data_IF_266352521835
#
_entry.id   IF_266352521835
#
_cell.length_a   1.000
_cell.length_b   1.000
_cell.length_c   1.000
_cell.angle_alpha   90.00
_cell.angle_beta   90.00
_cell.angle_gamma   90.00
#
_symmetry.space_group_name_H-M   'P 1'
#
loop_
_entity.id
_entity.type
_entity.pdbx_description
1 polymer ?
#
# COMPACT_ATOMS: atom_id res chain seq x y z
N UNK A 1 -17.69 19.95 -10.53
CA UNK A 1 -17.04 18.49 -10.22
C UNK A 1 -16.71 18.68 -8.46
N UNK A 2 -16.03 17.73 -7.85
CA UNK A 2 -15.61 17.47 -6.49
C UNK A 2 -14.13 17.47 -6.51
N UNK A 3 -13.24 18.51 -5.85
CA UNK A 3 -11.85 18.13 -5.63
C UNK A 3 -11.65 17.28 -4.40
N UNK A 4 -11.03 16.04 -4.80
CA UNK A 4 -10.44 14.98 -4.06
C UNK A 4 -8.98 14.88 -3.99
N UNK A 5 -8.69 14.48 -2.96
CA UNK A 5 -7.40 14.19 -2.65
C UNK A 5 -7.27 12.60 -2.54
N UNK A 6 -6.78 12.01 -3.43
CA UNK A 6 -6.19 10.25 -3.45
C UNK A 6 -4.84 10.33 -3.20
N UNK A 7 -4.73 9.14 -2.10
CA UNK A 7 -3.62 8.72 -2.29
C UNK A 7 -3.47 7.07 -1.84
N UNK A 8 -1.95 6.60 -1.32
CA UNK A 8 -1.70 4.99 -1.57
C UNK A 8 -0.70 5.37 -0.35
N UNK A 9 -0.56 4.55 0.47
CA UNK A 9 0.84 4.31 1.21
C UNK A 9 0.77 2.66 2.11
N UNK A 10 2.21 2.32 1.65
CA UNK A 10 2.23 0.98 2.42
C UNK A 10 2.91 1.36 3.61
N UNK A 11 2.13 0.72 4.72
CA UNK A 11 2.60 1.46 6.08
C UNK A 11 3.62 0.67 6.88
N UNK A 12 4.50 -0.33 6.15
CA UNK A 12 5.46 -1.40 6.53
C UNK A 12 5.09 -1.92 8.09
N UNK A 13 3.94 -2.95 8.16
CA UNK A 13 3.43 -3.72 8.87
C UNK A 13 2.64 -2.80 10.17
N UNK A 14 1.81 -2.06 9.98
CA UNK A 14 0.48 -1.65 10.96
C UNK A 14 -0.22 -2.86 11.85
N UNK A 15 0.57 -3.54 12.97
CA UNK A 15 0.43 -4.26 13.54
C UNK A 15 -0.69 -3.61 15.02
N UNK A 16 -1.49 -4.45 15.72
CA UNK A 16 -1.58 -4.54 16.93
C UNK A 16 -0.88 -5.94 17.40
N UNK A 17 -0.22 -5.56 18.51
CA UNK A 17 0.17 -7.55 19.08
C UNK A 17 -0.09 -7.18 20.23
N UNK A 18 -0.07 -8.25 20.79
CA UNK A 18 -0.81 -8.31 22.49
C UNK A 18 0.87 -8.87 23.14
N UNK A 19 1.36 -7.79 24.08
CA UNK A 19 2.40 -8.55 25.15
C UNK A 19 1.65 -9.25 26.16
N UNK A 20 1.91 -10.12 26.51
CA UNK A 20 1.34 -11.37 27.45
C UNK A 20 2.82 -10.76 28.84
N UNK A 21 2.04 -10.89 29.93
CA UNK A 21 2.69 -10.37 31.19
C UNK A 21 3.81 -11.59 31.26
N UNK A 22 4.86 -11.04 32.14
CA UNK A 22 6.23 -11.69 32.15
C UNK A 22 5.67 -13.35 32.70
N UNK A 23 6.09 -14.47 33.01
CA UNK A 23 5.74 -15.71 33.01
C UNK A 23 3.92 -16.17 32.78
N UNK A 24 3.24 -15.54 31.16
CA UNK A 24 2.57 -16.15 31.06
C UNK A 24 2.99 -16.80 29.89
N UNK A 25 2.19 -18.25 29.94
CA UNK A 25 2.21 -18.84 28.51
C UNK A 25 1.24 -18.67 27.27
N UNK A 26 2.05 -18.19 26.64
CA UNK A 26 0.95 -17.98 25.53
C UNK A 26 0.21 -18.83 24.71
N UNK A 27 0.71 -20.26 25.02
CA UNK A 27 0.20 -21.15 24.31
C UNK A 27 -1.48 -21.53 25.29
N UNK A 28 -1.17 -21.47 26.50
CA UNK A 28 -2.19 -21.39 27.37
C UNK A 28 -3.25 -20.50 27.13
N UNK A 29 -2.89 -19.34 27.20
CA UNK A 29 -3.77 -18.16 26.62
C UNK A 29 -4.51 -18.45 25.43
N UNK A 30 -3.98 -18.90 24.52
CA UNK A 30 -4.86 -19.41 23.24
C UNK A 30 -5.74 -20.58 23.48
N UNK A 31 -5.51 -21.27 24.23
CA UNK A 31 -6.54 -22.86 24.99
C UNK A 31 -7.52 -21.88 25.92
N UNK A 32 -7.27 -21.31 27.01
CA UNK A 32 -8.17 -21.12 28.07
C UNK A 32 -8.77 -19.77 27.67
N UNK A 33 -8.44 -19.02 26.70
CA UNK A 33 -9.19 -17.60 26.50
C UNK A 33 -9.13 -16.37 27.82
N UNK A 34 -9.14 -17.01 29.01
CA UNK A 34 -9.27 -15.81 30.27
C UNK A 34 -8.08 -15.60 30.72
N UNK A 35 -7.16 -15.39 30.07
CA UNK A 35 -5.57 -14.84 30.33
C UNK A 35 -5.68 -13.58 29.19
N UNK A 36 -6.81 -12.95 28.70
CA UNK A 36 -6.75 -12.09 28.05
C UNK A 36 -6.73 -10.48 29.18
N UNK A 37 -7.42 -10.87 30.39
CA UNK A 37 -7.41 -10.01 31.47
C UNK A 37 -5.65 -9.25 32.23
N UNK A 38 -5.48 -10.69 31.33
CA UNK A 38 -3.69 -10.31 32.40
C UNK A 38 -2.39 -10.20 31.02
N UNK A 39 -2.96 -9.73 30.18
CA UNK A 39 -2.23 -9.09 28.85
C UNK A 39 -2.06 -7.33 28.33
N UNK A 40 -1.43 -7.03 27.87
CA UNK A 40 -1.14 -5.74 27.82
C UNK A 40 -1.30 -5.43 25.79
N UNK A 41 -2.32 -4.85 25.68
CA UNK A 41 -3.34 -4.50 24.17
C UNK A 41 -1.83 -3.20 23.90
N UNK A 42 -0.61 -3.83 22.98
CA UNK A 42 0.13 -2.37 22.72
C UNK A 42 0.40 -2.36 20.97
N UNK A 43 0.74 -1.35 20.84
CA UNK A 43 0.67 -1.38 19.18
C UNK A 43 2.47 -1.55 19.52
N UNK A 44 2.69 -2.47 18.59
CA UNK A 44 4.25 -2.37 18.42
C UNK A 44 4.67 -1.46 17.58
N UNK A 45 5.90 -0.66 18.05
CA UNK A 45 6.88 0.19 17.64
C UNK A 45 5.88 1.47 17.81
N UNK A 46 6.12 2.09 19.37
CA UNK A 46 4.87 3.10 19.33
C UNK A 46 4.87 4.41 18.65
N UNK A 47 6.33 4.62 18.56
CA UNK A 47 6.96 5.98 18.15
C UNK A 47 7.11 5.64 16.49
N UNK A 48 6.89 5.11 16.00
CA UNK A 48 7.10 4.30 14.27
C UNK A 48 5.15 5.04 13.90
N UNK A 49 4.45 4.32 14.57
CA UNK A 49 2.96 4.75 14.52
C UNK A 49 2.57 6.18 14.62
N UNK A 50 2.87 6.82 15.46
CA UNK A 50 3.10 7.86 15.75
C UNK A 50 3.45 8.94 14.18
N UNK A 51 4.60 8.57 13.51
CA UNK A 51 5.24 8.94 12.47
C UNK A 51 4.40 8.13 11.23
N UNK A 52 3.98 7.10 11.03
CA UNK A 52 3.02 6.88 9.97
C UNK A 52 1.73 7.90 9.99
N UNK A 53 1.41 7.93 11.16
CA UNK A 53 0.12 8.72 11.50
C UNK A 53 0.42 10.51 10.82
N UNK A 54 1.70 10.56 11.22
CA UNK A 54 2.25 12.26 10.51
C UNK A 54 2.33 12.18 9.38
N UNK A 55 2.75 11.01 8.74
CA UNK A 55 2.94 11.01 7.31
C UNK A 55 1.34 10.85 6.73
N UNK A 56 0.81 10.00 6.93
CA UNK A 56 -1.10 9.73 6.96
C UNK A 56 -1.50 11.53 6.45
N UNK A 57 -1.39 11.84 8.08
CA UNK A 57 -1.79 13.61 7.96
C UNK A 57 -1.62 14.49 6.87
N UNK A 58 -0.46 14.29 6.55
CA UNK A 58 0.84 15.55 5.57
C UNK A 58 -0.05 15.05 4.37
N UNK A 59 -0.54 13.80 3.96
CA UNK A 59 -1.03 13.86 2.67
C UNK A 59 -2.58 14.52 2.71
N UNK A 60 -3.32 15.00 3.98
CA UNK A 60 -4.60 15.41 3.51
C UNK A 60 -5.48 14.96 2.97
N UNK A 61 -4.85 13.75 2.62
CA UNK A 61 -6.24 12.65 1.56
C UNK A 61 -7.76 13.12 2.11
N UNK A 62 -8.70 12.42 1.16
CA UNK A 62 -9.82 12.83 1.61
C UNK A 62 -10.14 11.01 1.65
N UNK A 63 -9.26 10.36 0.41
CA UNK A 63 -9.37 8.88 0.47
C UNK A 63 -8.07 8.43 0.45
N UNK A 64 -7.62 7.50 1.23
CA UNK A 64 -6.20 7.00 1.23
C UNK A 64 -6.25 5.06 1.05
N UNK A 65 -5.33 4.83 0.11
CA UNK A 65 -5.44 3.32 0.00
C UNK A 65 -4.60 2.68 0.43
N UNK A 66 -4.16 1.88 1.65
CA UNK A 66 -3.04 1.09 2.60
C UNK A 66 -2.74 -0.11 2.33
N UNK A 67 -1.45 -0.17 2.08
CA UNK A 67 -0.92 -2.04 2.48
C UNK A 67 -0.43 -2.05 3.41
N UNK A 68 -0.35 -3.63 4.05
CA UNK A 68 0.33 -3.68 5.04
C UNK A 68 -0.43 -3.53 6.53
N UNK A 69 -1.48 -3.77 6.24
CA UNK A 69 -2.23 -3.30 7.21
C UNK A 69 -2.54 -5.34 7.82
N UNK A 70 -2.98 -5.57 9.26
CA UNK A 70 -2.64 -6.18 10.01
C UNK A 70 -4.50 -6.72 10.17
N UNK A 71 -5.27 -5.86 10.42
CA UNK A 71 -7.00 -6.52 10.59
C UNK A 71 -7.47 -4.61 10.67
N UNK A 72 -8.55 -5.38 10.42
CA UNK A 72 -10.21 -3.94 10.97
C UNK A 72 -9.58 -3.35 12.19
N UNK A 73 -9.70 -4.49 13.06
CA UNK A 73 -9.96 -3.87 14.60
C UNK A 73 -8.61 -3.03 14.57
N UNK A 74 -7.27 -3.54 14.17
CA UNK A 74 -5.46 -2.56 14.33
C UNK A 74 -6.40 -1.07 13.39
N UNK A 75 -6.42 -1.04 12.49
CA UNK A 75 -6.64 -0.21 11.45
C UNK A 75 -7.77 1.35 12.51
N UNK A 76 -8.59 0.78 12.46
CA UNK A 76 -10.15 1.21 14.05
C UNK A 76 -8.90 1.69 15.46
N UNK A 77 -8.26 0.91 15.83
CA UNK A 77 -7.92 1.11 16.73
C UNK A 77 -6.38 2.68 16.36
N UNK A 78 -5.67 2.36 15.19
CA UNK A 78 -4.76 3.08 15.36
C UNK A 78 -5.52 4.65 14.48
N UNK A 79 -6.54 4.35 13.40
CA UNK A 79 -7.34 5.81 13.38
C UNK A 79 -7.45 6.05 14.43
N UNK A 80 -8.31 5.75 15.65
CA UNK A 80 -8.93 6.18 17.15
C UNK A 80 -7.76 7.15 18.02
N UNK A 81 -6.64 6.39 17.83
CA UNK A 81 -5.54 6.84 18.89
C UNK A 81 -4.81 7.92 17.82
N UNK A 82 -4.61 8.33 16.09
CA UNK A 82 -3.85 8.78 16.02
C UNK A 82 -4.02 9.70 15.02
N UNK A 83 -5.28 9.36 14.84
CA UNK A 83 -5.61 9.83 13.40
C UNK A 83 -7.23 10.89 14.00
N UNK A 84 -7.25 10.75 14.98
CA UNK A 84 -9.02 11.25 15.01
C UNK A 84 -9.29 12.49 14.74
N UNK A 85 -10.36 12.90 14.62
CA UNK A 85 -11.19 14.19 14.06
C UNK A 85 -10.39 14.40 12.19
N UNK A 86 -9.39 14.00 11.87
CA UNK A 86 -9.12 13.55 10.49
C UNK A 86 -10.49 13.23 9.30
N UNK A 87 -11.45 12.87 10.06
CA UNK A 87 -12.60 12.66 9.03
C UNK A 87 -12.59 11.57 8.15
N UNK A 88 -11.92 10.29 8.78
CA UNK A 88 -12.24 8.74 8.27
C UNK A 88 -12.72 7.83 8.73
N UNK A 89 -14.50 8.37 8.30
CA UNK A 89 -15.40 7.78 9.18
C UNK A 89 -15.49 6.61 8.37
N UNK A 90 -15.43 6.15 7.27
CA UNK A 90 -15.63 5.40 6.62
C UNK A 90 -14.18 3.98 6.10
N UNK A 91 -14.13 2.05 6.69
CA UNK A 91 -12.67 1.98 6.65
C UNK A 91 -13.63 0.32 6.01
N UNK A 92 -12.82 -0.01 5.13
CA UNK A 92 -12.77 -1.25 5.12
C UNK A 92 -11.26 -1.67 5.43
N UNK A 93 -11.23 -3.12 5.57
CA UNK A 93 -9.84 -3.89 5.37
C UNK A 93 -10.54 -5.45 5.49
N UNK A 94 -9.98 -5.59 4.08
CA UNK A 94 -10.17 -7.69 3.74
C UNK A 94 -8.71 -7.96 3.65
N UNK A 95 -9.26 -9.21 4.80
CA UNK A 95 -8.05 -10.04 5.18
C UNK A 95 -7.91 -10.74 3.46
N UNK A 96 -6.40 -10.85 3.66
CA UNK A 96 -6.22 -11.63 2.26
C UNK A 96 -5.66 -13.44 2.67
N UNK A 97 -4.57 -13.56 2.04
CA UNK A 97 -4.13 -14.89 2.32
C UNK A 97 -2.68 -14.91 2.35
N UNK A 98 -2.11 -13.76 2.80
CA UNK A 98 -0.78 -13.91 3.41
C UNK A 98 -0.83 -14.23 4.98
N UNK A 99 0.50 -15.29 5.15
CA UNK A 99 0.28 -15.59 6.40
C UNK A 99 0.76 -14.74 7.36
N UNK A 100 0.84 -13.75 6.96
CA UNK A 100 1.88 -12.79 7.88
C UNK A 100 0.90 -11.71 8.47
N UNK A 101 -0.49 -11.67 7.88
CA UNK A 101 -1.60 -10.78 8.22
C UNK A 101 -1.07 -9.47 7.62
N UNK A 102 -0.90 -9.36 6.20
CA UNK A 102 -0.65 -7.86 5.77
C UNK A 102 -1.54 -8.04 4.39
N UNK A 103 -2.68 -7.01 4.98
CA UNK A 103 -3.75 -6.98 4.35
C UNK A 103 -3.90 -5.50 3.33
N UNK A 104 -4.83 -5.35 2.25
CA UNK A 104 -4.99 -4.49 1.99
C UNK A 104 -5.96 -3.47 2.36
N UNK A 105 -6.16 -1.98 2.13
CA UNK A 105 -7.22 -1.13 3.06
C UNK A 105 -7.86 -0.35 2.40
N UNK A 106 -8.71 0.31 3.05
CA UNK A 106 -9.05 1.69 2.64
C UNK A 106 -9.73 2.81 3.59
N UNK A 107 -9.25 4.04 3.83
CA UNK A 107 -10.20 5.14 4.49
C UNK A 107 -10.49 6.12 3.74
N UNK A 108 -11.58 6.52 4.02
CA UNK A 108 -12.12 7.71 3.40
C UNK A 108 -13.01 8.71 4.40
N UNK A 109 -12.80 9.55 3.86
CA UNK A 109 -14.52 10.79 4.56
C UNK A 109 -15.30 10.40 3.43
N UNK A 110 -15.56 9.79 2.70
CA UNK A 110 -16.48 10.01 1.50
C UNK A 110 -17.27 8.31 2.50
N UNK A 111 -18.51 8.04 1.97
CA UNK A 111 -19.21 6.59 2.12
C UNK A 111 -18.58 6.02 0.54
N UNK A 112 -18.35 4.58 1.21
CA UNK A 112 -17.74 3.34 0.34
C UNK A 112 -18.65 2.54 0.02
N UNK A 113 -18.81 1.97 -1.27
CA UNK A 113 -20.11 1.04 -1.60
C UNK A 113 -19.09 0.29 -2.71
N UNK A 114 -20.42 -1.22 -2.90
CA UNK A 114 -19.75 -2.12 -3.74
C UNK A 114 -18.47 -2.62 -3.57
N UNK A 115 -18.23 -2.59 -2.38
CA UNK A 115 -16.99 -3.50 -2.09
C UNK A 115 -16.61 -5.11 -2.84
N UNK A 116 -16.14 -5.76 -3.25
CA UNK A 116 -15.63 -6.41 -4.19
C UNK A 116 -13.94 -6.87 -3.48
N UNK A 117 -13.85 -8.79 -3.69
CA UNK A 117 -12.56 -9.24 -3.59
C UNK A 117 -12.33 -10.15 -4.32
N UNK A 118 -11.04 -10.45 -4.57
CA UNK A 118 -10.54 -11.42 -5.68
C UNK A 118 -9.97 -12.26 -4.83
N UNK A 119 -9.92 -12.39 -3.55
CA UNK A 119 -8.76 -13.26 -2.55
C UNK A 119 -8.61 -15.02 -2.41
N UNK A 120 -9.78 -14.64 -3.10
CA UNK A 120 -10.17 -16.45 -3.41
C UNK A 120 -9.95 -16.87 -4.63
N UNK A 121 -9.59 -16.45 -5.90
CA UNK A 121 -9.20 -16.61 -6.85
C UNK A 121 -7.71 -17.51 -7.28
N UNK A 122 -8.04 -18.45 -7.33
CA UNK A 122 -7.34 -19.95 -8.00
C UNK A 122 -6.71 -19.92 -8.78
N UNK A 123 -5.05 -19.52 -9.21
CA UNK A 123 -4.40 -19.81 -10.41
C UNK A 123 -3.42 -21.32 -10.49
N UNK A 124 -4.30 -22.14 -11.22
CA UNK A 124 -3.34 -23.40 -11.50
C UNK A 124 -2.05 -23.57 -12.10
N UNK A 125 -1.09 -21.99 -12.75
CA UNK A 125 0.01 -21.81 -12.96
C UNK A 125 0.89 -21.81 -12.00
N UNK A 126 0.54 -21.72 -10.94
CA UNK A 126 1.39 -21.36 -10.07
C UNK A 126 0.99 -21.88 -8.38
N UNK A 127 -0.11 -23.17 -8.73
CA UNK A 127 -0.94 -23.41 -7.95
C UNK A 127 -1.22 -22.85 -6.63
N UNK A 128 -1.92 -21.97 -6.76
CA UNK A 128 -1.88 -20.74 -5.60
C UNK A 128 -2.97 -20.07 -5.78
N UNK A 129 -3.09 -19.35 -4.82
CA UNK A 129 -4.20 -17.74 -5.18
C UNK A 129 -3.19 -16.88 -6.13
N UNK A 130 -4.22 -15.84 -6.40
CA UNK A 130 -3.60 -15.14 -8.04
C UNK A 130 -3.13 -13.99 -6.78
N UNK A 131 -3.84 -13.91 -5.84
CA UNK A 131 -3.55 -12.49 -4.91
C UNK A 131 -3.00 -13.14 -3.37
N UNK A 132 -2.05 -12.68 -3.14
CA UNK A 132 -1.49 -13.32 -1.58
C UNK A 132 -2.59 -12.27 -0.84
N UNK A 133 -2.38 -10.34 -1.03
CA UNK A 133 -2.89 -9.58 0.02
C UNK A 133 -4.31 -9.00 -1.16
N UNK A 134 -4.83 -9.38 -1.92
CA UNK A 134 -6.06 -9.13 -2.58
C UNK A 134 -5.80 -7.94 -3.82
N UNK A 135 -6.66 -7.83 -4.48
CA UNK A 135 -7.24 -6.87 -5.34
C UNK A 135 -8.40 -6.12 -4.97
N UNK A 136 -8.36 -5.00 -3.79
CA UNK A 136 -9.60 -5.11 -2.86
C UNK A 136 -10.06 -3.63 -4.07
N UNK A 137 -11.67 -4.03 -4.68
CA UNK A 137 -12.50 -3.01 -5.03
C UNK A 137 -13.27 -2.36 -4.56
N UNK A 138 -13.71 -0.96 -4.70
CA UNK A 138 -14.43 -0.40 -4.17
C UNK A 138 -14.88 1.10 -4.41
N UNK A 139 -16.28 1.33 -4.77
CA UNK A 139 -16.42 2.40 -5.11
C UNK A 139 -16.30 3.61 -3.45
N UNK A 140 -15.77 4.81 -4.35
CA UNK A 140 -15.59 5.99 -3.27
C UNK A 140 -17.09 7.10 -4.21
N UNK A 141 -17.95 7.00 -3.04
CA UNK A 141 -19.39 7.98 -3.57
C UNK A 141 -19.42 9.12 -3.09
N UNK A 142 -19.16 10.40 -4.21
CA UNK A 142 -18.85 11.75 -3.83
C UNK A 142 -20.81 12.28 -3.75
N UNK A 143 -20.42 13.36 -3.55
CA UNK A 143 -21.84 14.42 -3.53
C UNK A 143 -21.98 14.50 -4.71
N UNK A 144 -23.82 14.49 -4.91
CA UNK A 144 -24.67 14.41 -6.63
C UNK A 144 -24.52 12.96 -7.28
N UNK A 145 -23.96 11.70 -6.22
CA UNK A 145 -24.00 10.28 -6.57
C UNK A 145 -22.72 10.20 -7.81
N UNK A 146 -21.66 11.18 -7.46
CA UNK A 146 -20.37 10.60 -8.54
C UNK A 146 -19.75 9.73 -7.61
N UNK A 147 -19.19 8.52 -8.53
CA UNK A 147 -18.12 7.56 -8.11
C UNK A 147 -16.89 7.42 -8.56
N UNK A 148 -15.95 7.21 -7.99
CA UNK A 148 -14.71 6.66 -8.31
C UNK A 148 -14.56 5.41 -8.27
N UNK A 149 -14.19 4.28 -8.84
CA UNK A 149 -14.05 2.79 -8.51
C UNK A 149 -12.82 3.00 -8.32
N UNK A 150 -11.59 2.48 -7.28
CA UNK A 150 -10.41 1.90 -6.76
C UNK A 150 -9.85 0.44 -7.06
N UNK A 151 -9.38 -0.13 -7.53
CA UNK A 151 -8.60 -1.21 -7.54
C UNK A 151 -7.18 -0.92 -6.97
N UNK A 152 -7.45 -1.93 -5.31
CA UNK A 152 -5.99 -1.16 -4.60
C UNK A 152 -5.60 -2.66 -4.49
N UNK A 153 -4.09 -2.72 -4.59
CA UNK A 153 -3.23 -3.96 -4.99
C UNK A 153 -1.92 -3.82 -4.37
N UNK A 154 -1.83 -4.82 -3.49
CA UNK A 154 -0.44 -5.03 -3.12
C UNK A 154 0.11 -6.29 -3.85
N UNK A 155 1.31 -6.61 -4.62
CA UNK A 155 1.48 -7.13 -5.30
C UNK A 155 2.86 -8.19 -4.26
N UNK A 156 3.19 -9.12 -4.74
CA UNK A 156 4.02 -10.16 -4.46
C UNK A 156 5.49 -9.75 -4.29
N UNK A 157 5.71 -9.18 -2.78
CA UNK A 157 6.91 -8.60 -2.28
C UNK A 157 8.25 -9.24 -3.54
N UNK A 158 9.44 -8.87 -3.76
CA UNK A 158 10.43 -8.87 -4.34
C UNK A 158 11.57 -10.25 -3.38
N UNK A 159 10.63 -9.79 -2.36
CA UNK A 159 11.54 -11.09 -1.03
C UNK A 159 11.49 -12.12 -1.78
N UNK A 160 12.34 -12.89 -1.40
CA UNK A 160 12.24 -14.42 -1.32
C UNK A 160 13.51 -15.46 -0.36
N UNK A 161 12.54 -15.85 0.54
CA UNK A 161 13.28 -16.12 2.00
C UNK A 161 14.28 -17.48 1.18
N UNK A 162 13.95 -18.19 0.77
CA UNK A 162 14.94 -19.34 -0.28
C UNK A 162 15.96 -18.77 -0.55
N UNK A 163 15.74 -18.12 -1.80
CA UNK A 163 16.91 -17.03 -2.17
C UNK A 163 16.69 -15.65 -2.14
N UNK A 164 16.96 -14.84 -1.45
CA UNK A 164 17.03 -13.37 -0.79
C UNK A 164 17.60 -12.75 -1.68
N UNK A 165 18.39 -13.10 -3.04
CA UNK A 165 19.22 -11.97 -3.88
C UNK A 165 18.85 -12.58 -5.50
N UNK A 166 17.65 -13.44 -5.48
CA UNK A 166 17.04 -13.77 -6.84
C UNK A 166 16.11 -13.33 -6.18
N UNK A 167 15.57 -13.04 -5.45
CA UNK A 167 13.95 -12.98 -5.07
C UNK A 167 13.05 -12.17 -6.50
N UNK A 168 13.81 -10.54 -6.71
CA UNK A 168 12.84 -10.23 -7.72
C UNK A 168 12.53 -11.40 -8.76
N UNK A 169 13.58 -11.66 -9.45
CA UNK A 169 13.38 -12.76 -10.33
C UNK A 169 12.63 -14.00 -10.26
N UNK A 170 12.87 -14.54 -8.75
CA UNK A 170 12.05 -15.70 -8.40
C UNK A 170 10.81 -15.25 -8.63
N UNK A 171 10.35 -14.35 -7.81
CA UNK A 171 8.64 -13.72 -7.36
C UNK A 171 8.25 -13.20 -8.30
N UNK A 172 8.82 -12.75 -9.52
CA UNK A 172 8.59 -11.96 -10.83
C UNK A 172 7.60 -12.55 -11.38
N UNK A 173 7.40 -13.76 -11.84
CA UNK A 173 6.09 -15.06 -12.46
C UNK A 173 4.70 -14.86 -11.60
N UNK A 174 4.56 -14.77 -10.73
CA UNK A 174 3.54 -14.27 -9.94
C UNK A 174 3.03 -12.76 -9.51
N UNK A 175 3.65 -11.43 -9.74
CA UNK A 175 3.58 -10.51 -10.09
C UNK A 175 2.62 -10.71 -11.04
N UNK A 176 3.91 -10.98 -12.32
CA UNK A 176 3.10 -10.67 -13.87
C UNK A 176 1.92 -11.32 -13.94
N UNK A 177 1.24 -12.80 -13.20
CA UNK A 177 0.00 -12.50 -13.16
C UNK A 177 -1.32 -11.77 -12.72
N UNK A 178 -0.36 -11.49 -11.62
CA UNK A 178 -1.11 -10.24 -10.60
C UNK A 178 -1.59 -9.21 -11.23
N UNK A 179 -0.98 -8.78 -12.12
CA UNK A 179 -1.00 -7.53 -12.82
C UNK A 179 -1.07 -7.65 -14.21
N UNK A 180 -1.22 -9.06 -14.79
CA UNK A 180 -2.21 -9.19 -15.86
C UNK A 180 -3.65 -9.48 -15.38
N UNK A 181 -4.58 -9.80 -14.02
CA UNK A 181 -5.49 -10.32 -13.78
C UNK A 181 -5.68 -8.85 -13.02
N UNK A 182 -5.44 -8.44 -12.73
CA UNK A 182 -5.84 -6.51 -12.49
C UNK A 182 -6.33 -5.82 -13.32
N UNK A 183 -5.38 -5.75 -14.94
CA UNK A 183 -6.08 -5.39 -16.02
C UNK A 183 -7.53 -6.56 -16.41
N UNK A 184 -7.20 -7.31 -16.31
CA UNK A 184 -8.49 -8.43 -16.64
C UNK A 184 -9.98 -7.61 -15.98
N UNK A 185 -9.45 -7.51 -14.32
CA UNK A 185 -10.59 -7.19 -13.53
C UNK A 185 -11.17 -5.52 -14.06
N UNK A 186 -10.45 -4.73 -14.24
CA UNK A 186 -10.59 -3.31 -15.02
C UNK A 186 -11.63 -3.29 -16.30
N UNK A 187 -11.06 -4.79 -17.12
CA UNK A 187 -11.71 -4.57 -18.34
C UNK A 187 -13.20 -5.34 -17.95
N UNK A 188 -13.42 -6.16 -17.04
CA UNK A 188 -14.58 -7.07 -16.93
C UNK A 188 -15.34 -5.89 -16.17
N UNK A 189 -15.30 -4.21 -15.48
CA UNK A 189 -15.89 -3.49 -15.07
C UNK A 189 -16.17 -2.26 -15.86
N UNK A 190 -15.23 -2.40 -17.08
CA UNK A 190 -15.33 -1.12 -18.07
C UNK A 190 -14.43 -1.75 -19.22
N UNK A 191 -15.28 -2.47 -20.03
CA UNK A 191 -15.04 -3.30 -21.03
C UNK A 191 -14.39 -2.55 -22.25
N UNK A 192 -14.34 -1.56 -22.29
CA UNK A 192 -14.03 -0.88 -23.39
C UNK A 192 -11.93 -0.02 -22.76
N UNK A 193 -12.08 -0.06 -21.37
CA UNK A 193 -11.11 0.34 -20.45
C UNK A 193 -11.17 1.93 -20.56
N UNK A 194 -12.23 2.71 -20.35
CA UNK A 194 -12.89 4.23 -20.22
C UNK A 194 -13.92 4.73 -19.08
N UNK A 195 -13.69 4.90 -18.22
CA UNK A 195 -14.09 5.37 -16.85
C UNK A 195 -14.09 6.13 -16.26
N UNK A 196 -14.70 6.38 -14.50
CA UNK A 196 -13.55 6.85 -13.69
C UNK A 196 -13.17 6.11 -12.64
N UNK A 197 -12.10 5.21 -12.82
CA UNK A 197 -11.17 4.57 -11.83
C UNK A 197 -10.06 5.09 -11.76
N UNK A 198 -9.08 4.58 -10.71
CA UNK A 198 -7.93 4.02 -10.49
C UNK A 198 -7.52 3.02 -9.98
N UNK A 199 -6.33 2.78 -10.12
CA UNK A 199 -5.23 1.34 -9.84
C UNK A 199 -4.29 2.04 -9.20
N UNK A 200 -4.11 1.35 -7.78
CA UNK A 200 -3.38 1.92 -6.75
C UNK A 200 -2.85 1.06 -6.33
N UNK A 201 -1.43 1.38 -5.45
CA UNK A 201 -1.29 0.72 -4.29
C UNK A 201 0.54 0.24 -4.42
N UNK A 202 1.18 -0.58 -3.61
CA UNK A 202 2.33 -1.00 -3.88
C UNK A 202 2.36 -2.19 -4.57
N UNK A 203 2.75 -2.19 -6.21
CA UNK A 203 3.29 -3.03 -7.14
C UNK A 203 4.48 -3.98 -6.71
N UNK A 204 5.09 -3.80 -6.31
CA UNK A 204 6.52 -4.34 -5.32
C UNK A 204 7.22 -4.95 -6.89
N UNK A 205 7.26 -3.93 -7.57
CA UNK A 205 8.40 -3.57 -8.93
C UNK A 205 8.19 -2.79 -9.60
N UNK A 206 9.49 -2.52 -10.31
CA UNK A 206 10.09 -1.04 -11.11
C UNK A 206 10.08 -1.55 -12.54
N UNK A 207 9.66 -0.69 -13.39
CA UNK A 207 10.00 -0.57 -14.99
C UNK A 207 11.28 -0.69 -15.41
N UNK A 208 12.12 -0.33 -15.27
CA UNK A 208 13.72 -0.72 -15.41
C UNK A 208 14.26 -2.07 -15.28
N UNK A 209 14.50 -2.58 -16.43
CA UNK A 209 15.32 -4.04 -16.03
C UNK A 209 16.51 -3.98 -15.90
N UNK A 210 17.05 -5.02 -14.72
CA UNK A 210 18.47 -4.50 -13.96
C UNK A 210 18.83 -6.36 -14.29
N UNK A 211 20.04 -6.66 -13.48
CA UNK A 211 20.93 -7.63 -12.99
C UNK A 211 19.38 -8.37 -12.68
N UNK A 212 18.87 -7.70 -11.64
CA UNK A 212 17.68 -8.48 -10.81
C UNK A 212 16.42 -9.18 -11.98
N UNK A 213 16.11 -8.69 -13.37
CA UNK A 213 15.18 -9.30 -14.43
C UNK A 213 14.92 -7.99 -14.92
N UNK A 214 13.78 -8.48 -16.01
CA UNK A 214 13.06 -7.86 -16.31
C UNK A 214 12.05 -7.15 -15.42
N UNK A 215 10.97 -6.07 -15.75
CA UNK A 215 9.44 -5.46 -14.91
C UNK A 215 8.79 -6.94 -15.02
N UNK A 216 7.89 -6.73 -14.20
CA UNK A 216 6.44 -8.06 -14.22
C UNK A 216 5.50 -6.73 -14.19
N UNK A 217 5.54 -5.73 -14.25
CA UNK A 217 4.42 -4.49 -14.44
C UNK A 217 3.59 -3.47 -15.54
N UNK A 218 5.19 -3.83 -16.43
CA UNK A 218 5.01 -2.87 -17.70
C UNK A 218 3.73 -2.86 -18.50
N UNK A 219 3.48 -4.62 -18.46
CA UNK A 219 2.21 -4.02 -19.57
C UNK A 219 0.32 -3.75 -18.15
N UNK A 220 0.92 -3.33 -16.94
CA UNK A 220 -0.42 -2.93 -16.57
C UNK A 220 -0.08 -1.14 -16.71
N UNK A 221 1.19 -0.86 -16.10
CA UNK A 221 1.60 0.46 -16.33
C UNK A 221 2.07 1.37 -17.41
N UNK A 222 2.08 0.68 -18.45
CA UNK A 222 2.04 1.20 -20.07
C UNK A 222 0.76 1.02 -20.79
N UNK A 223 -0.34 0.43 -20.22
CA UNK A 223 -1.43 0.42 -20.57
C UNK A 223 -2.54 1.95 -21.31
N UNK A 224 -2.38 1.51 -22.18
CA UNK A 224 -2.81 2.86 -22.81
C UNK A 224 -4.11 3.29 -22.30
N UNK A 225 -4.94 2.57 -21.42
CA UNK A 225 -5.71 3.32 -20.99
C UNK A 225 -5.61 3.73 -19.67
N UNK A 226 -5.02 3.97 -19.37
CA UNK A 226 -3.99 4.41 -18.08
C UNK A 226 -2.74 5.33 -18.02
N UNK A 227 -3.04 5.85 -16.95
CA UNK A 227 -1.53 6.82 -16.66
C UNK A 227 -0.83 7.03 -15.49
N UNK A 228 0.21 6.91 -15.50
CA UNK A 228 1.29 6.65 -14.02
C UNK A 228 0.96 8.24 -13.52
N UNK A 229 0.13 8.41 -12.76
CA UNK A 229 0.75 9.68 -12.26
C UNK A 229 2.07 10.42 -11.66
N UNK A 230 2.58 9.26 -11.31
CA UNK A 230 4.02 9.47 -10.91
C UNK A 230 4.96 10.53 -12.34
N UNK A 231 4.91 9.55 -13.83
CA UNK A 231 5.50 9.88 -14.49
C UNK A 231 5.52 11.52 -14.70
N UNK A 232 4.34 12.34 -14.30
CA UNK A 232 4.35 14.23 -13.97
C UNK A 232 5.26 14.47 -13.33
N UNK A 233 6.26 13.95 -12.64
CA UNK A 233 7.38 14.28 -11.18
C UNK A 233 8.51 14.33 -12.96
N UNK A 234 9.56 14.93 -12.60
CA UNK A 234 10.90 14.58 -12.60
C UNK A 234 11.61 12.91 -12.56
N UNK A 235 12.45 12.61 -13.08
CA UNK A 235 12.67 11.36 -13.25
C UNK A 235 13.52 10.80 -11.92
N UNK A 236 14.44 11.70 -11.09
CA UNK A 236 14.48 12.10 -10.05
C UNK A 236 13.75 12.20 -8.84
N UNK A 237 12.82 12.09 -8.93
CA UNK A 237 11.71 12.61 -7.92
C UNK A 237 10.75 11.25 -7.72
N UNK A 238 10.75 10.34 -8.81
CA UNK A 238 9.68 9.65 -9.01
C UNK A 238 9.90 8.84 -8.15
N UNK A 239 10.98 8.14 -7.48
CA UNK A 239 11.17 7.31 -6.17
C UNK A 239 10.31 6.86 -4.72
N UNK A 240 9.72 6.02 -4.69
CA UNK A 240 8.69 6.04 -3.54
C UNK A 240 8.86 5.00 -2.12
N UNK A 241 10.15 4.23 -2.42
CA UNK A 241 10.39 3.47 -1.78
C UNK A 241 12.00 3.69 -1.25
N UNK A 242 12.43 3.53 -0.76
CA UNK A 242 14.29 3.28 0.32
C UNK A 242 14.49 2.18 0.79
N UNK A 243 15.40 1.19 -0.17
CA UNK A 243 16.03 -0.23 0.46
C UNK A 243 17.23 0.35 0.97
N UNK A 244 17.30 -0.44 2.19
CA UNK A 244 18.90 0.04 3.12
C UNK A 244 19.88 -1.05 2.48
N UNK A 245 19.57 -1.68 1.73
CA UNK A 245 20.98 -2.89 0.81
C UNK A 245 20.82 -4.01 1.64
N UNK A 246 21.55 -4.79 0.78
CA UNK A 246 21.97 -6.11 1.64
C UNK A 246 23.57 -6.86 1.45
N UNK A 247 24.15 -6.23 2.89
CA UNK A 247 25.43 -6.72 2.83
C UNK A 247 26.04 -8.47 2.01
N UNK A 248 24.75 -9.19 2.69
CA UNK A 248 24.63 -10.81 1.78
C UNK A 248 24.71 -10.52 0.74
N UNK A 249 24.56 -10.07 -0.12
CA UNK A 249 23.64 -10.25 -1.95
C UNK A 249 24.59 -8.68 -2.31
N UNK A 250 25.30 -8.40 -1.86
CA UNK A 250 26.28 -7.15 -2.25
C UNK A 250 25.18 -5.81 -3.08
N UNK A 251 24.24 -6.21 -2.36
CA UNK A 251 22.71 -4.96 -2.87
C UNK A 251 23.26 -3.62 -2.42
N UNK A 252 23.12 -2.73 -3.00
CA UNK A 252 23.50 -1.20 -2.58
C UNK A 252 22.36 -0.69 -2.19
N UNK A 253 22.30 0.28 -1.14
CA UNK A 253 21.03 1.44 -0.91
C UNK A 253 20.42 1.53 -2.45
N UNK A 254 19.17 1.71 -2.66
CA UNK A 254 18.65 2.08 -3.76
C UNK A 254 17.19 2.54 -3.56
N UNK A 255 16.46 3.74 -4.22
CA UNK A 255 15.56 4.20 -4.23
C UNK A 255 14.66 4.10 -5.99
N UNK A 256 13.45 3.73 -5.66
CA UNK A 256 12.55 3.30 -6.85
C UNK A 256 11.24 3.92 -6.41
N UNK A 257 10.64 3.41 -7.62
CA UNK A 257 8.98 3.87 -7.53
C UNK A 257 8.43 2.27 -7.54
N UNK A 258 8.03 1.79 -6.18
CA UNK A 258 7.15 1.32 -5.74
C UNK A 258 6.02 0.94 -5.53
N UNK A 259 5.44 2.16 -5.60
CA UNK A 259 3.99 2.31 -5.35
C UNK A 259 3.31 3.26 -6.24
N UNK A 260 2.11 3.13 -6.50
CA UNK A 260 1.66 3.29 -8.13
C UNK A 260 0.37 4.39 -7.61
N UNK A 261 -0.28 5.33 -8.55
CA UNK A 261 -1.25 5.50 -9.14
C UNK A 261 -1.67 5.71 -10.34
N UNK A 262 -2.27 4.69 -10.61
CA UNK A 262 -2.75 4.41 -12.22
C UNK A 262 -4.35 5.19 -12.47
N UNK A 263 -4.49 6.42 -12.98
CA UNK A 263 -5.22 6.91 -13.27
C UNK A 263 -5.89 6.32 -14.71
N UNK A 264 -7.27 6.31 -15.02
CA UNK A 264 -8.18 6.02 -16.09
C UNK A 264 -7.69 6.85 -17.06
N UNK A 265 -7.16 6.91 -18.16
CA UNK A 265 -7.05 7.99 -19.12
C UNK A 265 -8.16 8.48 -19.30
N UNK A 266 -9.52 8.75 -19.12
CA UNK A 266 -10.49 9.41 -19.09
C UNK A 266 -10.93 10.69 -17.98
N UNK A 267 -9.98 9.68 -16.74
CA UNK A 267 -9.52 10.82 -15.79
C UNK A 267 -8.38 11.51 -15.81
N UNK A 268 -7.70 10.87 -16.16
CA UNK A 268 -6.36 11.81 -16.67
C UNK A 268 -6.19 12.72 -17.36
N UNK A 269 -7.33 12.97 -18.36
CA UNK A 269 -7.19 13.94 -19.35
C UNK A 269 -8.00 15.03 -19.23
N UNK A 270 -8.39 15.11 -18.18
CA UNK A 270 -9.55 16.02 -17.06
C UNK A 270 -8.58 16.41 -15.60
N UNK A 271 -7.74 15.86 -15.55
CA UNK A 271 -6.88 16.22 -13.83
C UNK A 271 -5.49 16.10 -14.77
N UNK A 272 -4.94 17.41 -14.95
CA UNK A 272 -3.46 17.13 -14.73
C UNK A 272 -2.40 17.52 -13.75
N UNK A 273 -3.34 17.87 -12.70
CA UNK A 273 -2.55 17.82 -10.85
C UNK A 273 -1.16 17.12 -10.43
N UNK A 274 -0.11 17.72 -10.59
CA UNK A 274 1.02 16.85 -10.53
C UNK A 274 1.35 16.59 -8.83
N UNK A 275 1.61 15.12 -8.91
CA UNK A 275 1.36 14.05 -7.43
C UNK A 275 2.32 14.72 -6.66
N UNK A 276 1.90 14.22 -4.96
CA UNK A 276 3.35 14.88 -4.21
C UNK A 276 3.22 13.50 -3.58
N UNK A 277 4.84 13.38 -3.69
CA UNK A 277 5.57 12.24 -2.50
C UNK A 277 6.32 12.70 -1.59
N UNK A 278 5.23 12.32 -0.11
CA UNK A 278 6.03 12.55 1.35
C UNK A 278 6.89 11.54 1.80
N UNK A 279 8.18 12.15 1.44
CA UNK A 279 9.40 11.53 2.27
C UNK A 279 9.94 11.85 3.65
N UNK A 280 9.06 12.68 4.38
CA UNK A 280 9.06 13.38 5.86
C UNK A 280 9.68 12.29 6.85
N UNK A 281 8.63 10.90 6.76
CA UNK A 281 9.03 10.03 7.48
C UNK A 281 9.83 8.88 7.13
N UNK A 282 10.33 8.75 6.65
CA UNK A 282 11.77 8.20 6.14
C UNK A 282 13.16 8.34 7.28
N UNK A 283 13.76 6.92 7.19
CA UNK A 283 14.89 6.93 8.52
C UNK A 283 15.87 8.18 7.74
N UNK A 284 16.88 8.53 8.83
CA UNK A 284 17.72 9.34 8.55
C UNK A 284 18.67 8.93 7.88
N UNK A 285 18.95 7.80 7.56
CA UNK A 285 19.68 6.83 6.70
C UNK A 285 19.42 6.21 5.27
N UNK A 286 18.39 7.00 4.86
CA UNK A 286 17.81 7.60 3.63
C UNK A 286 18.68 8.81 2.86
N UNK A 287 19.58 8.56 2.86
CA UNK A 287 20.14 9.77 2.70
C UNK A 287 20.21 10.88 1.19
N UNK A 288 19.68 10.29 0.62
CA UNK A 288 19.13 11.05 -1.27
C UNK A 288 18.05 11.75 -0.73
N UNK A 289 17.28 11.73 0.68
CA UNK A 289 16.23 12.78 0.28
C UNK A 289 16.85 13.97 1.91
N UNK A 290 17.27 14.71 1.21
CA UNK A 290 18.06 15.77 1.95
C UNK A 290 16.93 16.84 2.61
N UNK A 291 15.72 16.81 2.20
CA UNK A 291 14.60 17.49 2.90
C UNK A 291 14.09 17.13 4.16
N UNK A 292 13.50 18.53 4.77
CA UNK A 292 12.56 17.85 6.24
C UNK A 292 12.39 16.33 6.48
N UNK A 293 12.36 15.86 8.15
CA UNK A 293 11.84 14.99 8.46
C UNK A 293 11.22 15.68 9.52
N UNK A 294 9.92 14.46 9.96
CA UNK A 294 9.08 14.79 10.32
C UNK A 294 10.37 14.66 11.95
N UNK A 295 9.80 15.28 13.57
CA UNK A 295 10.60 15.42 14.23
C UNK A 295 10.17 14.01 15.08
N UNK A 296 10.94 13.23 15.61
CA UNK A 296 11.18 11.88 16.06
C UNK A 296 11.57 10.83 15.16
N UNK A 297 12.42 10.83 14.42
CA UNK A 297 12.47 10.43 12.97
C UNK A 297 14.21 9.68 13.20
N UNK A 298 14.81 8.39 13.70
CA UNK A 298 15.66 7.62 14.10
C UNK A 298 16.55 7.61 12.50
N UNK A 299 17.68 7.43 12.49
CA UNK A 299 18.58 6.89 11.75
C UNK A 299 18.64 5.72 10.87
N UNK A 300 17.58 4.51 12.14
CA UNK A 300 16.90 3.35 11.20
C UNK A 300 15.75 3.48 11.25
N UNK A 301 15.23 3.47 12.50
CA UNK A 301 13.81 3.71 13.43
C UNK A 301 14.07 4.75 14.84
N UNK A 302 13.10 5.18 14.62
CA UNK A 302 11.56 4.96 14.72
C UNK A 302 11.63 5.72 13.51
N UNK A 303 10.90 5.46 12.41
CA UNK A 303 10.17 6.19 11.23
C UNK A 303 8.65 5.63 10.55
N UNK A 304 8.27 6.57 9.92
CA UNK A 304 7.23 5.94 9.24
C UNK A 304 6.38 4.37 8.54
N UNK A 305 7.63 5.14 7.64
CA UNK A 305 8.00 3.15 6.60
C UNK A 305 9.08 3.26 5.99
N UNK A 306 9.49 2.25 4.98
CA UNK A 306 10.70 2.71 4.26
C UNK A 306 9.84 2.82 2.73
N UNK A 307 8.49 3.33 2.45
CA UNK A 307 7.56 3.63 1.47
C UNK A 307 7.52 5.19 1.86
N UNK A 308 6.90 5.72 0.75
CA UNK A 308 6.73 7.22 1.07
C UNK A 308 5.08 7.29 0.60
N UNK A 309 4.34 7.95 1.25
CA UNK A 309 2.80 8.47 1.13
C UNK A 309 3.04 9.02 -0.81
N UNK A 310 2.37 8.56 -1.50
CA UNK A 310 2.02 9.40 -2.63
C UNK A 310 0.39 9.58 -2.50
N UNK A 311 -0.05 10.88 -3.00
CA UNK A 311 -1.24 11.88 -2.91
C UNK A 311 -1.22 12.70 -4.54
N UNK A 312 -2.43 12.71 -4.99
CA UNK A 312 -2.70 13.82 -6.19
C UNK A 312 -4.01 13.95 -6.00
N UNK A 313 -4.43 15.13 -6.33
CA UNK A 313 -5.62 16.02 -6.05
C UNK A 313 -6.19 16.00 -7.24
N UNK A 314 -7.02 14.98 -7.65
CA UNK A 314 -8.11 15.15 -8.95
C UNK A 314 -9.70 15.84 -8.86
N UNK A 315 -10.05 15.87 -9.78
CA UNK A 315 -11.86 16.02 -10.04
C UNK A 315 -12.63 15.09 -10.61
N UNK A 316 -13.57 14.94 -9.98
CA UNK A 316 -14.36 13.46 -9.65
C UNK A 316 -16.04 14.22 -10.22
#
# INVERSE_FOLDING_TARGET
>A
MTSVRLATFNCENLFARFKFNKGVDPNKALIDGWLADKTYFTINDEESKKLTAKAIAETKADVIALQEIESLGALRRFRNLYLKGKGYDHIIVLDGNDPRFIDVAVMSKYPIENVDTHMQEWNKKINWYTFSRDCLECDIVFPKNKRLRLFINHFKSMFEKADPCNGRKNSRKKRLIQAKRVKEIVLDEFPDGEGNYAILGDFNDYLKSDSQGATAIGKLVNWDKVENVIDRLPAEEQWTHYYKGSSKCGFPKTYRQLDYILLSRTLADVNSSIPVIIRKGLPKNANSYTGPRFEGVGNSAPKASDHCPVVIEINV
#
